data_IF_012751604746
#
_entry.id   IF_012751604746
#
_cell.length_a   1.000
_cell.length_b   1.000
_cell.length_c   1.000
_cell.angle_alpha   90.00
_cell.angle_beta   90.00
_cell.angle_gamma   90.00
#
_symmetry.space_group_name_H-M   'P 1'
#
loop_
_entity.id
_entity.type
_entity.pdbx_description
1 polymer ?
#
# COMPACT_ATOMS: atom_id res chain seq x y z
N UNK A 1 -36.86 13.65 32.82
CA UNK A 1 -34.99 13.42 32.95
C UNK A 1 -34.81 11.88 32.43
N UNK A 2 -35.00 11.07 32.97
CA UNK A 2 -34.21 9.71 32.56
C UNK A 2 -34.12 9.55 30.47
N UNK A 3 -35.26 9.79 29.50
CA UNK A 3 -35.45 9.97 28.55
C UNK A 3 -34.36 10.97 27.93
N UNK A 4 -34.07 11.86 28.77
CA UNK A 4 -33.00 12.63 28.03
C UNK A 4 -31.71 12.26 28.02
N UNK A 5 -31.35 11.40 29.54
CA UNK A 5 -30.09 10.81 29.47
C UNK A 5 -30.04 9.24 28.48
N UNK A 6 -30.78 9.02 28.24
CA UNK A 6 -30.59 7.98 27.25
C UNK A 6 -30.62 8.35 25.89
N UNK A 7 -31.30 9.50 25.17
CA UNK A 7 -31.18 10.05 24.21
C UNK A 7 -29.49 11.03 23.90
N UNK A 8 -28.72 11.39 24.97
CA UNK A 8 -27.41 11.69 24.81
C UNK A 8 -26.40 10.85 24.71
N UNK A 9 -26.75 9.78 25.59
CA UNK A 9 -25.77 8.53 25.53
C UNK A 9 -26.09 7.77 23.71
N UNK A 10 -27.01 8.01 23.26
CA UNK A 10 -27.10 7.63 22.11
C UNK A 10 -26.74 8.12 21.07
N UNK A 11 -26.74 9.23 21.00
CA UNK A 11 -25.74 10.33 20.76
C UNK A 11 -24.25 9.94 20.68
N UNK A 12 -24.12 9.92 21.87
CA UNK A 12 -22.39 9.91 21.99
C UNK A 12 -22.18 8.94 21.49
N UNK A 13 -22.87 7.56 21.58
CA UNK A 13 -22.07 6.23 21.08
C UNK A 13 -22.08 6.55 19.44
N UNK A 14 -23.26 7.32 18.96
CA UNK A 14 -23.37 6.90 17.35
C UNK A 14 -22.05 7.91 17.19
N UNK A 15 -21.62 9.11 17.37
CA UNK A 15 -20.47 9.97 17.12
C UNK A 15 -18.98 9.36 17.47
N UNK A 16 -19.46 8.03 18.13
CA UNK A 16 -17.92 7.64 18.31
C UNK A 16 -18.26 6.06 17.41
N UNK A 17 -19.16 5.88 16.91
CA UNK A 17 -19.33 4.58 15.54
C UNK A 17 -19.54 5.86 14.48
N UNK A 18 -18.22 6.81 14.12
CA UNK A 18 -18.00 7.52 12.73
C UNK A 18 -17.29 6.04 12.13
N UNK A 19 -18.16 5.46 11.28
CA UNK A 19 -17.24 4.89 10.15
C UNK A 19 -15.40 5.38 9.41
N UNK A 20 -14.81 5.18 9.85
CA UNK A 20 -13.41 5.64 9.16
C UNK A 20 -13.49 5.83 8.21
N UNK A 21 -13.45 7.29 7.01
CA UNK A 21 -13.72 7.50 5.81
C UNK A 21 -13.15 6.21 4.50
N UNK A 22 -13.09 6.38 4.01
CA UNK A 22 -12.62 5.41 3.05
C UNK A 22 -11.16 5.79 2.37
N UNK A 23 -10.35 4.90 3.09
CA UNK A 23 -9.11 5.31 2.65
C UNK A 23 -8.86 5.86 0.98
N UNK A 24 -8.12 6.87 0.79
CA UNK A 24 -7.52 6.86 -0.63
C UNK A 24 -5.92 6.98 -0.78
N UNK A 25 -6.09 5.99 -1.97
CA UNK A 25 -4.56 5.37 -2.55
C UNK A 25 -4.16 6.63 -3.62
N UNK A 26 -2.65 6.09 -3.77
CA UNK A 26 -2.46 6.55 -5.32
C UNK A 26 -1.37 5.44 -5.68
N UNK A 27 -1.68 5.95 -7.39
CA UNK A 27 -1.02 4.87 -7.71
C UNK A 27 0.73 5.56 -7.96
N UNK A 28 2.04 4.85 -8.05
CA UNK A 28 3.47 5.31 -7.36
C UNK A 28 4.11 5.03 -9.16
N UNK A 29 4.14 5.50 -10.09
CA UNK A 29 4.83 5.41 -11.36
C UNK A 29 6.44 5.48 -11.42
N UNK A 30 7.32 5.23 -11.50
CA UNK A 30 8.50 5.17 -11.73
C UNK A 30 8.99 6.32 -13.03
N UNK A 31 8.62 5.97 -13.94
CA UNK A 31 8.49 6.28 -15.36
C UNK A 31 8.90 7.89 -15.88
N UNK A 32 9.43 8.53 -14.72
CA UNK A 32 9.76 9.70 -15.04
C UNK A 32 11.03 10.18 -15.81
N UNK A 33 10.72 11.37 -16.50
CA UNK A 33 12.10 12.22 -17.37
C UNK A 33 12.97 12.72 -15.81
N UNK A 34 12.29 13.03 -15.25
CA UNK A 34 12.97 13.97 -13.81
C UNK A 34 12.22 13.27 -12.32
N UNK A 35 12.14 11.72 -12.13
CA UNK A 35 11.85 11.63 -10.48
C UNK A 35 12.47 12.45 -9.48
N UNK A 36 11.18 12.00 -8.82
CA UNK A 36 11.69 12.39 -7.20
C UNK A 36 12.06 11.39 -6.39
N UNK A 37 13.18 12.11 -5.74
CA UNK A 37 13.57 10.76 -4.78
C UNK A 37 12.70 10.31 -3.99
N UNK A 38 12.72 8.84 -3.98
CA UNK A 38 11.80 8.16 -2.65
C UNK A 38 11.31 9.25 -1.49
N UNK A 39 12.19 9.02 -0.92
CA UNK A 39 11.64 9.79 0.56
C UNK A 39 10.98 11.14 0.26
N UNK A 40 11.23 11.71 -0.38
CA UNK A 40 10.60 13.05 -0.41
C UNK A 40 8.78 12.95 -0.98
N UNK A 41 9.05 11.58 -2.01
CA UNK A 41 6.95 11.14 -2.72
C UNK A 41 6.79 10.39 -1.32
N UNK A 42 6.99 10.27 -0.76
CA UNK A 42 6.52 8.99 0.63
C UNK A 42 6.68 10.30 1.94
N UNK A 43 7.03 11.39 2.11
CA UNK A 43 6.61 12.49 2.71
C UNK A 43 5.27 13.21 2.21
N UNK A 44 5.82 13.63 0.74
CA UNK A 44 4.29 14.13 -0.01
C UNK A 44 2.92 13.23 0.29
N UNK A 45 3.33 11.57 0.04
CA UNK A 45 2.14 10.78 0.16
C UNK A 45 1.51 11.26 2.14
N UNK A 46 2.61 10.93 2.72
CA UNK A 46 1.85 11.09 3.88
C UNK A 46 1.50 12.95 4.72
N UNK A 47 2.09 13.45 4.17
CA UNK A 47 1.52 15.01 4.14
C UNK A 47 0.13 15.51 3.63
N UNK A 48 -0.21 14.69 2.68
CA UNK A 48 -1.48 14.67 1.60
C UNK A 48 -2.64 13.54 2.81
N UNK A 49 -2.31 12.73 3.47
CA UNK A 49 -3.15 12.00 4.19
C UNK A 49 -3.33 10.66 3.28
N UNK A 50 -2.26 10.27 2.37
CA UNK A 50 -2.17 9.08 1.32
C UNK A 50 -2.10 7.59 2.04
N UNK A 51 -2.78 6.99 2.52
CA UNK A 51 -2.56 6.10 3.57
C UNK A 51 -2.32 4.58 2.70
N UNK A 52 -2.56 4.58 1.00
CA UNK A 52 -2.23 3.57 0.35
C UNK A 52 -1.51 3.54 -0.91
N UNK A 53 -0.81 2.78 -1.39
CA UNK A 53 0.01 2.93 -2.39
C UNK A 53 0.22 1.77 -3.41
N UNK A 54 0.04 2.26 -4.64
CA UNK A 54 0.05 1.24 -5.73
C UNK A 54 1.63 1.40 -6.38
N UNK A 55 2.29 0.14 -6.35
CA UNK A 55 3.60 0.05 -7.50
C UNK A 55 3.83 -1.37 -8.19
N UNK A 56 4.13 -0.52 -9.45
CA UNK A 56 4.42 -1.41 -10.46
C UNK A 56 5.07 -2.53 -10.70
N UNK A 57 6.08 -2.39 -9.92
CA UNK A 57 7.47 -3.11 -9.60
C UNK A 57 7.82 -3.48 -8.29
N UNK A 58 8.67 -4.11 -7.84
CA UNK A 58 9.26 -4.15 -6.79
C UNK A 58 10.72 -3.66 -6.39
N UNK A 59 10.92 -2.10 -6.70
CA UNK A 59 12.06 -1.66 -6.97
C UNK A 59 12.67 -1.09 -5.58
N UNK A 60 13.83 -1.61 -5.61
CA UNK A 60 13.97 -1.75 -3.77
C UNK A 60 14.60 -0.73 -3.29
N UNK A 61 14.75 0.35 -3.75
CA UNK A 61 14.76 1.95 -3.27
C UNK A 61 13.22 2.96 -2.51
N UNK A 62 12.66 2.47 -3.56
CA UNK A 62 10.82 2.98 -3.53
C UNK A 62 10.88 2.21 -2.22
N UNK A 63 10.47 0.82 -2.20
CA UNK A 63 10.28 0.09 -1.25
C UNK A 63 10.71 0.23 -0.11
N UNK A 64 12.31 0.25 0.00
CA UNK A 64 12.79 1.04 1.46
C UNK A 64 12.57 2.44 1.80
N UNK A 65 12.25 3.17 1.35
CA UNK A 65 11.88 4.22 1.53
C UNK A 65 10.49 4.27 1.80
N UNK A 66 9.09 3.31 1.59
CA UNK A 66 8.24 3.34 2.49
C UNK A 66 8.51 2.60 4.07
N UNK A 67 9.52 2.14 4.18
CA UNK A 67 9.60 1.60 5.37
C UNK A 67 9.25 2.15 6.42
N UNK A 68 8.43 1.90 7.69
CA UNK A 68 8.28 2.25 8.68
C UNK A 68 7.20 3.97 8.45
N UNK A 69 7.14 3.97 7.15
CA UNK A 69 5.90 4.69 6.99
C UNK A 69 4.65 5.24 7.19
N UNK A 70 4.14 3.91 7.41
CA UNK A 70 2.16 4.00 8.17
C UNK A 70 1.66 3.13 6.83
N UNK A 71 2.19 4.11 5.20
CA UNK A 71 1.20 3.96 4.11
C UNK A 71 1.45 2.45 3.61
N UNK A 72 0.07 1.37 3.23
CA UNK A 72 -0.06 0.09 2.82
C UNK A 72 -0.15 0.43 1.82
N UNK A 73 0.99 -0.67 1.05
CA UNK A 73 1.53 -0.96 -0.56
C UNK A 73 1.14 -2.42 -1.20
N UNK A 74 0.76 -1.84 -2.15
CA UNK A 74 0.46 -3.12 -3.37
C UNK A 74 1.57 -3.10 -4.16
N UNK A 75 2.01 -4.27 -4.55
CA UNK A 75 3.40 -4.68 -5.24
C UNK A 75 3.02 -5.30 -6.31
N UNK A 76 3.13 -4.74 -7.84
CA UNK A 76 3.11 -5.26 -8.64
C UNK A 76 3.70 -6.02 -9.23
N UNK A 77 3.89 -7.13 -9.82
CA UNK A 77 4.59 -8.46 -10.44
C UNK A 77 4.68 -8.17 -11.97
N UNK A 78 5.95 -7.43 -12.40
CA UNK A 78 5.83 -6.86 -13.87
C UNK A 78 5.65 -8.26 -14.49
N UNK A 79 5.38 -8.05 -15.90
CA UNK A 79 4.30 -8.68 -17.18
C UNK A 79 5.22 -9.79 -17.44
N UNK A 80 6.81 -9.27 -17.69
CA UNK A 80 7.91 -10.42 -18.43
C UNK A 80 8.35 -11.26 -17.43
N UNK A 81 7.81 -11.44 -15.81
CA UNK A 81 7.68 -12.26 -15.11
C UNK A 81 7.17 -13.69 -14.98
N UNK A 82 5.76 -13.08 -15.17
CA UNK A 82 4.72 -13.65 -14.91
C UNK A 82 4.78 -15.23 -15.71
N UNK A 83 5.06 -15.33 -16.58
CA UNK A 83 5.26 -16.36 -17.37
C UNK A 83 6.18 -17.73 -16.61
N UNK A 84 7.52 -17.00 -15.83
CA UNK A 84 8.09 -17.75 -15.14
C UNK A 84 7.71 -18.06 -14.26
N UNK A 85 7.10 -17.14 -13.31
CA UNK A 85 6.18 -17.37 -12.06
C UNK A 85 5.52 -18.12 -12.15
N UNK A 86 4.25 -18.22 -13.23
CA UNK A 86 3.71 -19.62 -13.15
C UNK A 86 3.78 -20.81 -13.75
N UNK A 87 5.36 -20.81 -14.03
CA UNK A 87 5.50 -22.23 -14.85
C UNK A 87 6.34 -22.81 -13.64
N UNK A 88 7.28 -22.02 -12.61
CA UNK A 88 7.60 -22.71 -11.18
C UNK A 88 7.39 -22.07 -10.02
N UNK A 89 6.80 -23.25 -9.05
CA UNK A 89 7.03 -22.77 -7.37
C UNK A 89 8.06 -22.21 -7.17
N UNK A 90 9.63 -22.74 -7.56
CA UNK A 90 10.40 -22.30 -7.34
C UNK A 90 11.01 -21.05 -7.63
N UNK A 91 10.54 -20.24 -8.45
CA UNK A 91 10.73 -19.11 -9.06
C UNK A 91 9.99 -18.06 -8.36
N UNK A 92 8.74 -18.76 -8.09
CA UNK A 92 7.61 -17.54 -7.39
C UNK A 92 8.54 -17.98 -5.92
N UNK A 93 8.35 -18.82 -5.13
CA UNK A 93 9.53 -18.54 -3.91
C UNK A 93 10.50 -17.45 -3.79
N UNK A 94 10.97 -17.63 -4.70
CA UNK A 94 12.68 -17.14 -5.00
C UNK A 94 12.00 -15.78 -5.34
N UNK A 95 11.13 -15.47 -5.34
CA UNK A 95 11.13 -13.71 -6.56
C UNK A 95 10.35 -13.42 -4.93
N UNK A 96 9.27 -13.76 -4.28
CA UNK A 96 8.67 -13.46 -3.22
C UNK A 96 9.33 -13.17 -2.25
N UNK A 97 10.64 -14.36 -1.56
CA UNK A 97 11.88 -14.33 -0.73
C UNK A 97 12.66 -12.27 -0.86
N UNK A 98 12.63 -12.39 -2.41
CA UNK A 98 13.67 -11.85 -2.12
C UNK A 98 13.21 -10.05 -2.67
N UNK A 99 11.97 -10.29 -3.26
CA UNK A 99 11.13 -8.47 -3.10
C UNK A 99 10.62 -8.09 -2.58
N UNK A 100 9.73 -9.09 -1.80
CA UNK A 100 8.55 -8.72 -0.42
C UNK A 100 9.25 -9.23 0.69
N UNK A 101 9.58 -10.71 1.01
CA UNK A 101 10.01 -10.85 2.14
C UNK A 101 10.92 -10.34 2.97
N UNK A 102 12.41 -9.52 2.24
CA UNK A 102 12.97 -9.01 2.67
C UNK A 102 13.14 -7.63 2.62
N UNK A 103 11.92 -6.76 2.66
CA UNK A 103 11.49 -5.45 2.52
C UNK A 103 10.54 -5.13 4.07
N UNK A 104 9.66 -6.68 3.92
CA UNK A 104 8.83 -6.53 5.58
C UNK A 104 9.73 -6.80 6.28
N UNK A 105 10.65 -7.51 6.39
CA UNK A 105 11.95 -8.03 7.51
C UNK A 105 12.79 -6.33 8.00
N UNK A 106 13.32 -6.57 6.58
CA UNK A 106 14.56 -5.96 6.88
C UNK A 106 14.03 -4.02 7.33
N UNK A 107 13.01 -3.73 6.03
CA UNK A 107 12.97 -2.00 6.34
C UNK A 107 11.46 -1.62 6.67
N UNK A 108 10.92 -2.97 7.07
CA UNK A 108 9.51 -2.33 7.99
C UNK A 108 8.35 -2.28 6.86
N UNK A 109 8.46 -2.44 6.18
CA UNK A 109 7.08 -2.24 4.83
C UNK A 109 6.29 -2.71 5.09
N UNK A 110 5.26 -2.06 4.95
CA UNK A 110 3.85 -3.00 5.11
C UNK A 110 2.84 -2.85 4.15
N UNK A 111 3.35 -3.90 3.28
CA UNK A 111 2.83 -4.67 1.93
C UNK A 111 1.52 -5.72 2.61
N UNK A 112 0.95 -5.53 1.50
CA UNK A 112 -0.86 -5.98 1.60
C UNK A 112 -1.02 -6.86 1.14
N UNK A 113 -0.96 -6.17 -0.03
CA UNK A 113 -1.22 -6.79 -1.52
C UNK A 113 -0.09 -7.14 -2.83
N UNK A 114 -0.40 -8.40 -3.31
CA UNK A 114 0.52 -8.73 -4.42
C UNK A 114 -0.18 -8.78 -6.00
N UNK A 115 -0.19 -7.74 -6.84
CA UNK A 115 -1.09 -7.87 -7.96
C UNK A 115 -0.15 -8.52 -9.06
N UNK A 116 -0.40 -9.34 -10.06
CA UNK A 116 -0.38 -9.83 -11.28
C UNK A 116 -0.44 -9.06 -12.08
N UNK A 117 0.89 -7.83 -12.59
CA UNK A 117 0.17 -6.56 -13.44
C UNK A 117 -0.79 -7.43 -14.84
N UNK A 118 -2.52 -6.91 -14.76
CA UNK A 118 -2.93 -6.47 -15.60
C UNK A 118 -2.93 -5.01 -15.84
N UNK A 119 -3.56 -4.95 -17.18
CA UNK A 119 -3.07 -3.42 -17.46
C UNK A 119 -4.59 -2.20 -17.23
N UNK A 120 -5.66 -3.14 -16.45
CA UNK A 120 -6.38 -2.53 -15.91
C UNK A 120 -6.40 -2.06 -14.23
N UNK A 121 -6.97 -1.05 -13.60
CA UNK A 121 -6.65 0.31 -13.05
C UNK A 121 -7.25 -0.73 -11.91
N UNK A 122 -6.60 -1.19 -11.23
CA UNK A 122 -7.07 -1.32 -9.59
C UNK A 122 -6.51 -0.81 -8.33
N UNK A 123 -7.12 0.77 -8.74
CA UNK A 123 -7.89 1.58 -7.10
C UNK A 123 -8.45 2.62 -7.29
N UNK A 124 -9.97 2.36 -7.80
CA UNK A 124 -10.65 3.67 -7.74
C UNK A 124 -12.26 2.88 -7.00
#
# INVERSE_FOLDING_TARGET
MRWSFAAVIVLTVAAVVCPKASSIGANWGTQASHPLPPDIVVRMLRENGIQKVKLFDAEYDTLRALGKSGIEVMVGIPNEMLATLASSLKAAEKWVAKNVSTHINTDSVNIRELELVRLEFGFL
#
